data_IF_801563675243
#
_entry.id   IF_801563675243
#
_cell.length_a   1.000
_cell.length_b   1.000
_cell.length_c   1.000
_cell.angle_alpha   90.00
_cell.angle_beta   90.00
_cell.angle_gamma   90.00
#
_symmetry.space_group_name_H-M   'P 1'
#
loop_
_entity.id
_entity.type
_entity.pdbx_description
1 polymer ?
#
# COMPACT_ATOMS: atom_id res chain seq x y z
N UNK A 1 -5.65 -20.70 12.41
CA UNK A 1 -4.30 -20.75 11.73
C UNK A 1 -4.36 -19.62 10.12
N UNK A 2 -5.91 -20.31 9.80
CA UNK A 2 -6.10 -19.28 8.59
C UNK A 2 -6.76 -17.45 8.34
N UNK A 3 -6.91 -17.24 9.83
CA UNK A 3 -7.10 -15.40 10.02
C UNK A 3 -5.42 -15.46 9.98
N UNK A 4 -4.68 -16.05 10.45
CA UNK A 4 -2.95 -15.44 10.36
C UNK A 4 -2.72 -15.21 8.77
N UNK A 5 -2.87 -15.90 7.94
CA UNK A 5 -2.80 -16.44 6.40
C UNK A 5 -3.66 -15.13 5.78
N UNK A 6 -4.67 -14.75 6.09
CA UNK A 6 -5.18 -13.66 5.41
C UNK A 6 -5.21 -12.64 5.77
N UNK A 7 -3.93 -12.53 6.82
CA UNK A 7 -3.34 -10.99 7.17
C UNK A 7 -2.40 -10.34 6.64
N UNK A 8 -1.61 -11.08 5.75
CA UNK A 8 -0.49 -10.99 5.08
C UNK A 8 -0.53 -11.26 3.51
N UNK A 9 -0.35 -10.47 2.87
CA UNK A 9 -0.13 -10.16 1.37
C UNK A 9 0.47 -11.20 0.26
N UNK A 10 0.69 -12.43 0.96
CA UNK A 10 0.72 -13.43 -0.10
C UNK A 10 -0.47 -14.51 -0.38
N UNK A 11 -0.56 -14.94 -1.47
CA UNK A 11 -1.43 -15.67 -1.79
C UNK A 11 -0.92 -17.02 -2.16
N UNK A 12 0.31 -17.44 -2.12
CA UNK A 12 0.78 -19.23 -1.76
C UNK A 12 1.20 -19.22 -0.56
N UNK A 13 1.06 -18.42 0.83
CA UNK A 13 1.19 -18.39 1.91
C UNK A 13 0.80 -19.42 2.75
N UNK A 14 1.84 -20.50 2.82
CA UNK A 14 1.76 -21.63 4.16
C UNK A 14 2.57 -21.58 5.01
N UNK A 15 2.02 -22.64 6.41
CA UNK A 15 3.07 -22.72 7.57
C UNK A 15 3.15 -24.26 7.36
N UNK A 16 4.90 -24.52 8.06
CA UNK A 16 5.22 -25.38 7.89
C UNK A 16 6.11 -25.75 8.84
N UNK A 17 6.42 -26.60 9.81
CA UNK A 17 7.86 -27.16 10.12
C UNK A 17 9.06 -27.56 9.37
N UNK A 18 10.23 -26.96 9.37
CA UNK A 18 11.27 -27.52 8.91
C UNK A 18 11.86 -28.84 9.96
N UNK A 19 12.26 -29.70 9.09
CA UNK A 19 13.08 -30.66 9.77
C UNK A 19 14.55 -30.38 10.53
N UNK A 20 14.70 -30.37 11.18
CA UNK A 20 16.13 -30.10 11.66
C UNK A 20 16.47 -28.81 12.42
N UNK A 21 15.00 -28.22 12.60
CA UNK A 21 15.10 -26.60 13.06
C UNK A 21 13.74 -26.63 14.14
N UNK A 22 13.81 -25.73 15.16
CA UNK A 22 12.87 -25.23 15.78
C UNK A 22 12.07 -24.34 15.37
N UNK A 23 10.87 -24.18 15.09
CA UNK A 23 10.13 -22.83 14.81
C UNK A 23 8.88 -23.66 13.78
N UNK A 24 7.88 -22.48 13.35
CA UNK A 24 6.94 -22.48 12.34
C UNK A 24 7.69 -21.43 11.31
N UNK A 25 7.81 -21.80 9.99
CA UNK A 25 8.55 -21.36 9.09
C UNK A 25 6.63 -20.81 8.21
N UNK A 26 7.37 -20.38 7.63
CA UNK A 26 6.63 -19.55 6.17
C UNK A 26 7.09 -19.88 4.98
N UNK A 27 6.14 -20.81 4.04
CA UNK A 27 6.55 -21.18 2.57
C UNK A 27 5.70 -20.01 1.98
N UNK A 28 6.02 -19.62 0.90
CA UNK A 28 5.66 -18.51 -0.33
C UNK A 28 6.45 -18.67 -1.66
N UNK A 29 5.54 -18.55 -2.58
CA UNK A 29 6.43 -19.59 -3.63
C UNK A 29 7.08 -18.06 -4.07
N UNK A 30 8.61 -18.60 -5.11
CA UNK A 30 9.75 -17.78 -5.41
C UNK A 30 9.06 -16.37 -6.22
N UNK A 31 7.90 -17.14 -7.23
CA UNK A 31 7.05 -15.76 -8.06
C UNK A 31 6.61 -14.11 -7.01
N UNK A 32 6.11 -14.71 -6.22
CA UNK A 32 4.88 -13.95 -5.28
C UNK A 32 6.48 -12.38 -4.44
N UNK A 33 7.36 -13.12 -4.65
CA UNK A 33 8.47 -12.61 -3.86
C UNK A 33 8.78 -11.11 -4.65
N UNK A 34 8.93 -11.03 -6.02
CA UNK A 34 8.99 -9.54 -6.84
C UNK A 34 7.71 -8.88 -6.59
N UNK A 35 6.84 -9.54 -6.00
CA UNK A 35 5.38 -8.74 -5.69
C UNK A 35 6.11 -7.31 -4.69
N UNK A 36 5.68 -5.98 -5.85
CA UNK A 36 5.49 -4.86 -5.17
C UNK A 36 4.84 -4.71 -3.96
N UNK A 37 5.84 -4.22 -2.53
CA UNK A 37 5.04 -4.79 -0.95
C UNK A 37 4.62 -3.41 -1.20
N UNK A 38 2.97 -3.46 -1.17
CA UNK A 38 2.02 -1.92 -1.13
C UNK A 38 2.91 -1.36 -0.16
N UNK A 39 3.67 -0.03 -0.44
CA UNK A 39 4.63 1.06 0.59
C UNK A 39 2.94 1.22 1.69
N UNK A 40 4.06 1.66 2.90
CA UNK A 40 3.05 2.19 3.62
C UNK A 40 2.57 3.61 3.62
N UNK A 41 1.72 4.04 3.57
CA UNK A 41 0.98 5.62 2.76
C UNK A 41 2.08 6.42 3.49
N UNK A 42 2.18 7.56 2.89
CA UNK A 42 3.20 8.58 3.38
C UNK A 42 2.67 9.01 4.58
N UNK A 43 3.66 9.86 5.49
CA UNK A 43 3.04 10.21 6.53
C UNK A 43 2.25 11.39 6.59
N UNK A 44 1.68 12.09 7.23
CA UNK A 44 1.00 13.44 6.81
C UNK A 44 2.35 14.41 6.67
N UNK A 45 3.39 14.01 7.68
CA UNK A 45 4.50 15.14 7.24
C UNK A 45 5.11 15.41 6.20
N UNK A 46 5.65 13.75 5.26
CA UNK A 46 6.19 13.87 4.20
C UNK A 46 4.64 14.22 3.29
N UNK A 47 3.21 13.86 3.42
CA UNK A 47 2.24 14.65 2.42
C UNK A 47 2.73 16.15 2.34
N UNK A 48 2.57 16.89 3.45
CA UNK A 48 3.04 18.21 3.65
C UNK A 48 4.15 18.81 3.14
N UNK A 49 5.06 18.23 3.08
CA UNK A 49 6.17 18.82 2.13
C UNK A 49 6.16 18.03 0.83
N UNK A 50 5.18 17.07 0.27
CA UNK A 50 5.14 17.52 -1.08
C UNK A 50 4.13 18.50 -1.59
N UNK A 51 3.06 18.69 -0.87
CA UNK A 51 2.14 19.79 -0.83
C UNK A 51 2.74 20.85 -1.04
N UNK A 52 4.05 21.49 -0.46
CA UNK A 52 5.06 22.71 -0.24
C UNK A 52 5.58 22.81 -1.73
N UNK A 53 5.82 21.63 -2.81
CA UNK A 53 6.33 21.96 -4.16
C UNK A 53 5.04 22.39 -4.98
N UNK A 54 5.28 23.50 -5.88
CA UNK A 54 4.17 24.34 -6.49
C UNK A 54 4.14 23.17 -7.50
N UNK A 55 2.61 22.24 -7.30
CA UNK A 55 2.07 21.08 -8.07
C UNK A 55 1.15 22.06 -9.37
N UNK A 56 2.00 22.29 -10.11
CA UNK A 56 1.37 22.96 -11.39
C UNK A 56 0.19 22.14 -11.61
N UNK A 57 -1.30 23.18 -11.85
CA UNK A 57 -2.01 22.37 -11.90
C UNK A 57 -2.26 22.57 -13.82
N UNK A 58 -2.57 21.12 -14.68
CA UNK A 58 -2.70 20.96 -15.73
C UNK A 58 -3.60 21.62 -15.72
N UNK A 59 -4.12 22.37 -16.55
CA UNK A 59 -4.61 23.05 -17.10
C UNK A 59 -5.90 22.11 -17.93
N UNK A 60 -7.20 22.41 -17.10
CA UNK A 60 -8.40 22.42 -18.04
C UNK A 60 -9.53 23.41 -18.04
N UNK A 61 -9.49 24.16 -18.59
CA UNK A 61 -10.38 25.16 -18.27
C UNK A 61 -11.97 24.63 -18.70
N UNK A 62 -13.09 25.39 -18.07
CA UNK A 62 -14.08 25.84 -18.21
C UNK A 62 -14.79 27.09 -17.06
N UNK A 63 -15.10 28.03 -17.17
CA UNK A 63 -15.54 28.47 -16.14
C UNK A 63 -17.21 28.74 -16.03
N UNK A 64 -17.82 28.88 -14.95
CA UNK A 64 -18.69 29.57 -14.79
C UNK A 64 -19.69 30.22 -13.32
N UNK A 65 -19.55 31.44 -12.82
CA UNK A 65 -20.60 31.71 -11.35
C UNK A 65 -21.60 31.32 -11.43
N UNK A 66 -21.92 31.11 -10.40
CA UNK A 66 -23.53 31.43 -9.55
C UNK A 66 -23.24 32.01 -8.03
N UNK A 67 -22.90 33.32 -7.98
CA UNK A 67 -23.60 33.74 -6.92
C UNK A 67 -25.16 34.05 -6.17
N UNK A 68 -25.68 33.28 -5.42
CA UNK A 68 -26.67 33.94 -5.10
C UNK A 68 -26.85 34.06 -3.57
N UNK A 69 -26.62 35.23 -2.88
CA UNK A 69 -26.74 35.46 -1.20
C UNK A 69 -28.68 34.69 -0.77
N UNK A 70 -28.22 34.70 0.55
CA UNK A 70 -29.55 34.15 1.07
C UNK A 70 -29.38 34.87 2.75
#
# INVERSE_FOLDING_TARGET
MERLLSMLPYKSLSLSTLEGRHGVYALIDKSERNKEMKQSPPSVRAQLQTEKSPKVPKKTAKSKHHELEV
#
